data_IF_032249419817
#
_entry.id   IF_032249419817
#
_cell.length_a   1.000
_cell.length_b   1.000
_cell.length_c   1.000
_cell.angle_alpha   90.00
_cell.angle_beta   90.00
_cell.angle_gamma   90.00
#
_symmetry.space_group_name_H-M   'P 1'
#
loop_
_entity.id
_entity.type
_entity.pdbx_description
1 polymer ?
#
# COMPACT_ATOMS: atom_id res chain seq x y z
N UNK A 1 -0.41 -6.18 -13.77
CA UNK A 1 0.84 -5.61 -12.96
C UNK A 1 0.10 -4.92 -11.79
N UNK A 2 0.43 -5.09 -10.40
CA UNK A 2 -0.22 -4.42 -9.22
C UNK A 2 0.19 -2.89 -9.11
N UNK A 3 -1.18 -2.13 -8.66
CA UNK A 3 -0.76 -0.60 -8.24
C UNK A 3 -0.50 -1.15 -6.46
N UNK A 4 0.43 0.05 -6.30
CA UNK A 4 0.14 0.24 -4.88
C UNK A 4 -0.14 1.30 -4.23
N UNK A 5 -1.40 1.53 -2.95
CA UNK A 5 -1.66 2.57 -2.24
C UNK A 5 -1.05 2.62 -1.31
N UNK A 6 -0.43 4.06 -1.52
CA UNK A 6 0.03 4.30 0.16
C UNK A 6 -1.20 4.59 0.91
N UNK A 7 -0.69 4.65 2.29
CA UNK A 7 -1.79 5.20 3.17
C UNK A 7 -2.17 6.51 3.12
N UNK A 8 -0.74 7.54 2.72
CA UNK A 8 -1.34 9.06 1.97
C UNK A 8 -2.33 9.36 1.11
N UNK A 9 -3.04 8.07 0.31
CA UNK A 9 -3.73 8.30 -0.16
C UNK A 9 -3.42 8.11 -2.07
N UNK A 10 -2.07 7.98 -2.16
CA UNK A 10 -1.49 8.06 -3.61
C UNK A 10 -1.23 6.29 -4.00
N UNK A 11 -1.42 6.83 -5.22
CA UNK A 11 -0.99 5.42 -5.86
C UNK A 11 0.56 5.17 -6.53
N UNK A 12 1.40 4.13 -6.76
CA UNK A 12 2.86 3.63 -7.08
C UNK A 12 2.58 2.57 -7.60
N UNK A 13 2.98 2.56 -9.08
CA UNK A 13 3.43 1.18 -9.74
C UNK A 13 4.60 0.67 -9.27
N UNK A 14 4.91 -0.71 -9.80
CA UNK A 14 5.80 -1.46 -8.99
C UNK A 14 7.71 -0.63 -9.26
N UNK A 15 7.23 -0.03 -10.54
CA UNK A 15 8.32 0.86 -11.09
C UNK A 15 8.88 1.35 -10.08
N UNK A 16 7.72 2.45 -9.54
CA UNK A 16 7.57 3.88 -8.67
C UNK A 16 8.34 3.58 -7.69
N UNK A 17 7.70 1.95 -6.77
CA UNK A 17 8.19 1.58 -5.45
C UNK A 17 9.67 1.03 -5.67
N UNK A 18 10.12 0.97 -6.76
CA UNK A 18 11.76 -0.24 -6.88
C UNK A 18 12.67 1.25 -6.79
N UNK A 19 12.02 2.11 -7.93
CA UNK A 19 13.26 3.37 -7.98
C UNK A 19 13.41 4.19 -6.80
N UNK A 20 11.95 4.67 -6.10
CA UNK A 20 12.23 5.21 -4.54
C UNK A 20 12.83 4.63 -3.62
N UNK A 21 12.86 3.14 -3.81
CA UNK A 21 13.84 1.84 -2.82
C UNK A 21 15.13 2.16 -3.13
N UNK A 22 15.88 2.01 -4.51
CA UNK A 22 17.22 1.53 -4.72
C UNK A 22 17.16 3.11 -5.45
N UNK A 23 16.76 3.69 -5.56
CA UNK A 23 17.48 5.07 -6.04
C UNK A 23 17.16 5.96 -5.21
N UNK A 24 15.97 6.25 -4.78
CA UNK A 24 14.87 7.40 -3.51
C UNK A 24 15.42 7.37 -2.33
N UNK A 25 14.80 8.24 -1.94
CA UNK A 25 15.09 8.20 -0.38
C UNK A 25 14.40 7.01 0.50
N UNK A 26 13.35 6.35 -0.10
CA UNK A 26 12.83 5.16 0.59
C UNK A 26 13.90 4.11 1.50
N UNK A 27 13.36 4.06 2.45
CA UNK A 27 14.09 2.30 3.18
C UNK A 27 12.73 1.51 3.80
N UNK A 28 13.09 0.54 3.37
CA UNK A 28 12.21 -0.78 3.64
C UNK A 28 12.15 -1.36 5.03
N UNK A 29 11.64 -0.76 5.77
CA UNK A 29 11.57 -1.11 7.18
C UNK A 29 10.41 -2.26 7.55
N UNK A 30 9.68 -2.75 6.75
CA UNK A 30 8.70 -4.21 6.96
C UNK A 30 8.19 -4.44 5.91
N UNK A 31 8.65 -5.80 5.76
CA UNK A 31 7.33 -6.33 4.48
C UNK A 31 6.80 -7.47 5.24
N UNK A 32 5.19 -7.82 4.66
CA UNK A 32 4.16 -8.73 5.11
C UNK A 32 3.68 -9.65 3.76
N UNK A 33 4.75 -10.51 3.36
CA UNK A 33 4.91 -11.40 2.36
C UNK A 33 3.18 -12.07 2.06
N UNK A 34 2.94 -12.44 3.34
CA UNK A 34 1.18 -13.02 3.27
C UNK A 34 0.62 -11.83 2.30
N UNK A 35 0.36 -10.87 2.33
CA UNK A 35 -0.52 -9.93 1.97
C UNK A 35 0.33 -8.92 1.18
N UNK A 36 1.16 -8.69 0.88
CA UNK A 36 2.03 -7.89 0.08
C UNK A 36 2.40 -7.01 0.76
N UNK A 37 1.65 -6.60 1.92
CA UNK A 37 2.29 -5.10 2.38
C UNK A 37 3.54 -4.56 2.71
N UNK A 38 4.40 -3.38 2.61
CA UNK A 38 5.49 -2.87 2.57
C UNK A 38 5.08 -1.56 3.20
N UNK A 39 6.12 -1.75 4.97
CA UNK A 39 6.06 -0.58 5.74
C UNK A 39 7.40 0.54 5.12
N UNK A 40 7.25 1.69 4.69
CA UNK A 40 8.74 2.26 4.18
C UNK A 40 8.75 3.30 5.04
N UNK A 41 9.88 3.96 4.86
CA UNK A 41 10.29 4.86 5.79
C UNK A 41 10.94 6.35 4.39
N UNK A 42 10.20 7.12 4.02
CA UNK A 42 10.05 8.14 2.47
C UNK A 42 11.67 8.92 2.75
N UNK A 43 11.99 8.99 4.10
CA UNK A 43 13.36 9.69 4.17
C UNK A 43 13.05 11.40 4.72
N UNK A 44 11.89 11.36 4.61
CA UNK A 44 11.95 12.45 5.52
C UNK A 44 10.50 12.28 6.74
N UNK A 45 11.43 11.19 7.46
CA UNK A 45 10.42 11.00 9.04
C UNK A 45 9.04 10.37 8.76
N UNK A 46 8.57 9.82 7.59
CA UNK A 46 7.19 9.69 7.23
C UNK A 46 7.12 8.47 7.10
N UNK A 47 6.67 7.86 7.38
CA UNK A 47 5.70 6.21 7.46
C UNK A 47 4.80 5.86 6.12
N UNK A 48 5.24 5.11 5.37
CA UNK A 48 4.03 5.32 4.30
C UNK A 48 3.60 3.81 4.11
N UNK A 49 2.64 3.09 4.42
CA UNK A 49 2.27 1.94 4.03
C UNK A 49 1.57 1.67 2.84
N UNK A 50 2.08 0.90 2.35
CA UNK A 50 1.82 0.21 0.43
C UNK A 50 1.00 -1.30 0.44
N UNK A 51 0.11 -0.94 0.24
CA UNK A 51 -0.67 -2.07 0.32
C UNK A 51 -1.25 -2.44 -1.32
N UNK A 52 -1.84 -3.59 -1.81
CA UNK A 52 -1.89 -3.84 -3.02
C UNK A 52 -3.34 -3.55 -3.81
N UNK A 53 -3.56 -2.86 -4.56
CA UNK A 53 -5.30 -1.99 -4.75
C UNK A 53 -5.98 -3.49 -4.85
N UNK A 54 -5.92 -4.23 -5.56
CA UNK A 54 -6.26 -5.63 -5.30
C UNK A 54 -6.86 -5.95 -3.99
N UNK A 55 -6.27 -5.55 -3.19
CA UNK A 55 -6.20 -6.19 -1.73
C UNK A 55 -7.24 -5.31 -0.68
N UNK A 56 -7.33 -4.26 -1.42
CA UNK A 56 -8.43 -2.94 -1.20
C UNK A 56 -10.10 -3.26 -1.33
N UNK A 57 -10.13 -4.45 -1.82
CA UNK A 57 -11.60 -4.15 -2.64
C UNK A 57 -12.20 -5.45 -1.43
N UNK A 58 -11.61 -6.20 -0.35
CA UNK A 58 -12.02 -7.14 0.42
C UNK A 58 -12.99 -6.18 1.55
N UNK A 59 -13.12 -5.40 2.11
CA UNK A 59 -13.84 -4.67 3.54
C UNK A 59 -14.68 -3.76 3.17
N UNK A 60 -15.98 -3.67 2.43
CA UNK A 60 -17.17 -3.58 3.11
C UNK A 60 -18.19 -4.51 2.97
N UNK A 61 -18.98 -5.10 4.16
CA UNK A 61 -19.69 -5.78 3.91
C UNK A 61 -20.43 -5.05 3.65
N UNK A 62 -21.75 -5.70 2.70
CA UNK A 62 -22.96 -4.69 2.16
C UNK A 62 -24.01 -4.46 3.02
N UNK A 63 -24.47 -3.32 3.38
CA UNK A 63 -24.94 -2.79 4.15
C UNK A 63 -26.32 -4.36 4.59
N UNK A 64 -26.89 -5.11 5.25
CA UNK A 64 -27.97 -5.78 5.21
C UNK A 64 -28.82 -4.95 5.42
N UNK A 65 -29.58 -4.68 4.49
CA UNK A 65 -30.93 -3.61 4.13
C UNK A 65 -31.81 -5.04 5.06
N UNK A 66 -32.15 -5.70 6.01
CA UNK A 66 -33.58 -5.63 6.69
C UNK A 66 -34.91 -5.02 6.21
N UNK A 67 -35.11 -5.56 5.15
CA UNK A 67 -36.63 -4.65 4.56
C UNK A 67 -37.39 -5.36 5.75
N UNK A 68 -37.96 -4.40 6.80
CA UNK A 68 -39.18 -5.13 7.42
C UNK A 68 -40.82 -4.63 6.66
#
# INVERSE_FOLDING_TARGET
>A
MTIYVGSNGRRYTPSEVVENLEEGPWRSCLWRTDTDQELVDTGDGELLMLVPEDRLTTSIPEPRVDAD
#
